data_IF_677945009575
#
_entry.id   IF_677945009575
#
_cell.length_a   1.000
_cell.length_b   1.000
_cell.length_c   1.000
_cell.angle_alpha   90.00
_cell.angle_beta   90.00
_cell.angle_gamma   90.00
#
_symmetry.space_group_name_H-M   'P 1'
#
loop_
_entity.id
_entity.type
_entity.pdbx_description
1 polymer ?
#
# COMPACT_ATOMS: atom_id res chain seq x y z
N UNK A 1 -5.98 25.16 13.00
CA UNK A 1 -6.53 25.95 14.07
C UNK A 1 -5.90 26.88 14.89
N UNK A 2 -4.38 27.25 15.68
CA UNK A 2 -4.15 28.27 16.01
C UNK A 2 -4.39 29.50 15.29
N UNK A 3 -3.97 29.50 13.80
CA UNK A 3 -4.02 30.92 13.06
C UNK A 3 -5.99 31.52 12.78
N UNK A 4 -6.40 30.44 13.18
CA UNK A 4 -8.04 31.28 12.99
C UNK A 4 -8.12 31.80 14.73
N UNK A 5 -7.50 31.48 15.59
CA UNK A 5 -7.44 32.17 16.78
C UNK A 5 -7.24 33.14 17.07
N UNK A 6 -5.94 33.60 16.41
CA UNK A 6 -5.05 34.81 16.30
C UNK A 6 -6.29 35.82 15.14
N UNK A 7 -6.87 35.50 14.15
CA UNK A 7 -7.82 36.11 13.24
C UNK A 7 -9.22 36.11 14.13
N UNK A 8 -9.71 35.84 15.11
CA UNK A 8 -10.73 35.94 15.81
C UNK A 8 -10.30 37.15 17.10
N UNK A 9 -9.33 37.11 17.17
CA UNK A 9 -8.84 38.35 18.27
C UNK A 9 -8.49 39.80 17.86
N UNK A 10 -8.05 39.68 16.25
CA UNK A 10 -7.85 41.07 15.11
C UNK A 10 -8.68 42.02 15.51
N UNK A 11 -9.38 42.93 15.79
CA UNK A 11 -10.10 43.87 16.07
C UNK A 11 -10.00 44.86 15.21
N UNK A 12 -8.99 44.41 13.96
CA UNK A 12 -8.82 45.12 12.82
C UNK A 12 -8.34 44.54 11.40
N UNK A 13 -8.96 43.72 10.53
CA UNK A 13 -8.55 42.98 9.44
C UNK A 13 -8.35 44.53 8.19
N UNK A 14 -7.12 43.84 7.87
CA UNK A 14 -6.80 44.93 6.99
C UNK A 14 -7.13 43.84 5.60
N UNK A 15 -6.70 44.19 4.22
CA UNK A 15 -6.97 43.37 3.07
C UNK A 15 -5.25 43.18 2.76
N UNK A 16 -4.45 43.57 3.39
CA UNK A 16 -2.95 42.58 3.05
C UNK A 16 -2.75 41.76 3.95
N UNK A 17 -3.68 41.16 5.53
CA UNK A 17 -3.70 40.38 6.29
C UNK A 17 -4.21 39.05 5.73
N UNK A 18 -5.66 39.65 4.97
CA UNK A 18 -6.24 38.82 4.36
C UNK A 18 -5.98 37.98 3.32
N UNK A 19 -4.82 38.86 2.42
CA UNK A 19 -3.85 38.18 1.11
C UNK A 19 -3.02 37.19 2.37
N UNK A 20 -2.49 37.57 3.20
CA UNK A 20 -1.33 36.87 3.98
C UNK A 20 -1.40 35.61 4.32
N UNK A 21 -2.71 35.57 4.89
CA UNK A 21 -3.57 34.46 5.38
C UNK A 21 -3.79 33.82 4.41
N UNK A 22 -4.16 33.81 3.49
CA UNK A 22 -4.69 32.99 2.51
C UNK A 22 -3.93 32.47 1.65
N UNK A 23 -2.94 33.52 1.08
CA UNK A 23 -1.31 32.43 0.87
C UNK A 23 -0.82 31.54 1.60
N UNK A 24 -0.80 31.68 2.83
CA UNK A 24 -0.27 30.63 4.06
C UNK A 24 -1.12 29.72 3.93
N UNK A 25 -2.49 29.63 3.83
CA UNK A 25 -3.29 28.53 4.14
C UNK A 25 -2.76 27.93 2.54
N UNK A 26 -2.81 28.39 1.43
CA UNK A 26 -2.40 27.90 0.21
C UNK A 26 -1.58 26.63 0.40
N UNK A 27 -0.38 27.55 0.72
CA UNK A 27 0.97 26.77 0.94
C UNK A 27 0.85 25.85 2.07
N UNK A 28 -0.04 25.53 2.94
CA UNK A 28 -0.06 24.61 4.22
C UNK A 28 -0.71 23.68 3.18
N UNK A 29 -1.83 23.49 2.66
CA UNK A 29 -3.02 22.91 1.59
C UNK A 29 -1.64 21.85 1.14
N UNK A 30 -0.80 22.81 0.44
CA UNK A 30 0.22 22.11 -0.48
C UNK A 30 1.48 21.02 0.35
N UNK A 31 1.72 21.92 1.41
CA UNK A 31 2.60 20.77 2.19
C UNK A 31 1.98 19.75 2.57
N UNK A 32 0.69 19.26 3.02
CA UNK A 32 0.36 18.67 3.30
C UNK A 32 -0.51 17.83 2.33
N UNK A 33 -0.66 18.20 1.02
CA UNK A 33 -0.82 17.14 -0.36
C UNK A 33 0.48 16.57 -0.11
N UNK A 34 2.18 17.28 -0.38
CA UNK A 34 3.15 16.46 -0.35
C UNK A 34 3.78 15.40 0.60
N UNK A 35 3.50 15.76 2.06
CA UNK A 35 3.51 14.65 3.01
C UNK A 35 2.36 13.66 2.81
N UNK A 36 1.11 14.08 2.34
CA UNK A 36 0.48 12.53 2.02
C UNK A 36 0.51 11.75 0.40
N UNK A 37 1.20 12.44 0.09
CA UNK A 37 2.29 11.79 -1.41
C UNK A 37 3.63 11.33 -1.26
N UNK A 38 4.11 10.78 -0.01
CA UNK A 38 5.14 9.86 0.51
C UNK A 38 4.79 8.59 0.62
N UNK A 39 5.85 8.11 -0.06
CA UNK A 39 5.60 6.61 0.09
C UNK A 39 5.33 5.74 1.44
N UNK A 40 6.27 6.05 2.44
CA UNK A 40 5.65 5.88 3.86
C UNK A 40 4.53 6.14 4.27
N UNK A 41 3.28 7.02 4.11
CA UNK A 41 1.78 7.11 4.46
C UNK A 41 1.39 6.08 3.78
N UNK A 42 1.48 5.65 2.35
CA UNK A 42 0.83 4.60 1.37
C UNK A 42 1.23 3.49 2.28
N UNK A 43 2.25 3.20 3.34
CA UNK A 43 2.60 1.93 3.64
C UNK A 43 1.73 1.93 4.84
N UNK A 44 1.44 2.98 5.98
CA UNK A 44 0.70 3.13 7.08
C UNK A 44 -0.72 2.92 6.92
N UNK A 45 -1.33 3.56 5.49
CA UNK A 45 -2.46 2.90 5.12
C UNK A 45 -3.03 1.39 4.35
N UNK A 46 -1.64 0.77 4.63
CA UNK A 46 -1.68 -0.48 3.59
C UNK A 46 -2.36 0.01 2.19
N UNK A 47 -1.86 1.11 1.52
CA UNK A 47 -2.60 0.67 -0.08
C UNK A 47 -1.63 0.80 -0.51
N UNK A 48 -0.04 0.32 -0.44
CA UNK A 48 0.79 0.05 -1.10
C UNK A 48 2.32 -0.21 -0.87
N UNK A 49 2.95 -0.22 -1.40
CA UNK A 49 4.24 -0.46 -1.42
C UNK A 49 4.44 -1.09 -0.37
N UNK A 50 3.84 -1.95 -0.29
CA UNK A 50 4.25 -3.02 1.47
C UNK A 50 5.00 -4.61 0.82
N UNK A 51 5.59 -4.75 1.41
CA UNK A 51 6.22 -6.10 1.29
C UNK A 51 5.34 -7.24 2.63
N UNK A 52 4.66 -8.27 1.92
CA UNK A 52 4.19 -9.13 2.51
C UNK A 52 5.29 -10.36 2.76
N UNK A 53 5.29 -11.20 3.83
CA UNK A 53 6.36 -12.85 4.39
C UNK A 53 5.44 -13.48 3.41
N UNK A 54 3.81 -13.43 3.59
CA UNK A 54 3.01 -14.40 3.13
C UNK A 54 1.81 -13.74 2.87
N UNK A 55 0.78 -14.12 1.64
CA UNK A 55 -0.36 -13.82 1.16
C UNK A 55 -0.99 -14.97 1.17
N UNK A 56 -1.70 -15.38 2.20
CA UNK A 56 -2.81 -16.51 1.97
C UNK A 56 -3.73 -16.08 0.75
N UNK A 57 -4.16 -16.99 -0.40
CA UNK A 57 -5.25 -17.30 -1.21
C UNK A 57 -5.92 -18.29 -1.20
N UNK A 58 -7.51 -18.03 -1.58
CA UNK A 58 -8.27 -19.37 -2.01
C UNK A 58 -7.40 -19.78 -3.48
N UNK A 59 -7.04 -21.31 -2.92
CA UNK A 59 -7.00 -21.99 -4.30
C UNK A 59 -7.40 -22.14 -5.43
N UNK A 60 -8.95 -21.41 -6.06
CA UNK A 60 -9.24 -21.04 -7.67
C UNK A 60 -8.04 -19.52 -7.65
N UNK A 61 -7.44 -18.90 -7.07
CA UNK A 61 -6.66 -17.94 -7.63
C UNK A 61 -5.03 -19.01 -8.08
N UNK A 62 -5.04 -20.17 -8.09
CA UNK A 62 -3.69 -20.63 -8.64
C UNK A 62 -3.87 -20.58 -9.97
N UNK A 63 -4.93 -20.51 -10.29
CA UNK A 63 -5.46 -20.73 -11.97
C UNK A 63 -5.44 -19.39 -12.67
N UNK A 64 -5.14 -18.23 -11.61
CA UNK A 64 -5.19 -16.71 -12.13
C UNK A 64 -3.48 -15.81 -12.06
N UNK A 65 -2.63 -16.92 -11.16
CA UNK A 65 -1.19 -16.66 -10.86
C UNK A 65 -0.43 -16.85 -12.47
N UNK A 66 0.83 -16.02 -12.66
CA UNK A 66 1.11 -16.55 -13.74
C UNK A 66 2.35 -17.92 -13.67
N UNK A 67 2.83 -18.59 -14.40
CA UNK A 67 3.44 -19.70 -14.36
C UNK A 67 4.58 -19.74 -14.67
N UNK A 68 5.72 -18.70 -14.13
CA UNK A 68 7.00 -17.73 -14.07
C UNK A 68 7.00 -18.06 -12.78
N UNK A 69 5.99 -18.22 -12.09
CA UNK A 69 6.54 -17.99 -10.44
C UNK A 69 6.48 -19.73 -9.61
N UNK A 70 7.46 -19.76 -9.34
CA UNK A 70 7.92 -21.73 -8.73
C UNK A 70 6.53 -21.80 -7.80
N UNK A 71 6.52 -23.12 -8.07
CA UNK A 71 5.27 -23.73 -7.56
C UNK A 71 6.13 -25.52 -7.36
N UNK A 72 6.02 -25.39 -5.86
CA UNK A 72 6.39 -27.12 -5.60
C UNK A 72 8.13 -27.12 -5.67
N UNK A 73 8.75 -27.12 -4.37
CA UNK A 73 10.16 -27.62 -4.77
C UNK A 73 11.29 -26.69 -5.05
N UNK A 74 10.68 -25.34 -4.94
CA UNK A 74 11.90 -23.96 -5.25
C UNK A 74 13.24 -23.97 -4.67
N UNK A 75 14.34 -23.68 -5.13
CA UNK A 75 15.48 -23.54 -5.17
C UNK A 75 15.49 -21.84 -4.54
N UNK A 76 16.41 -21.89 -3.31
CA UNK A 76 16.44 -20.40 -2.56
C UNK A 76 15.51 -19.71 -2.50
N UNK A 77 14.22 -20.81 -1.68
CA UNK A 77 12.62 -19.84 -1.26
C UNK A 77 13.12 -18.95 -0.13
N UNK A 78 13.86 -18.32 0.44
CA UNK A 78 14.25 -17.53 1.19
C UNK A 78 14.50 -15.86 0.86
N UNK A 79 14.57 -16.14 -0.89
CA UNK A 79 15.10 -14.42 -1.57
C UNK A 79 14.20 -14.66 -2.57
N UNK A 80 13.19 -15.77 -3.33
CA UNK A 80 12.32 -15.97 -4.28
C UNK A 80 10.96 -15.86 -3.26
N UNK A 81 9.91 -15.05 -4.63
CA UNK A 81 8.78 -15.49 -4.61
C UNK A 81 8.23 -16.58 -5.02
N UNK A 82 7.77 -17.60 -4.63
CA UNK A 82 7.05 -18.85 -4.51
C UNK A 82 5.61 -19.44 -3.73
N UNK A 83 4.85 -20.26 -4.66
CA UNK A 83 3.76 -21.23 -4.19
C UNK A 83 4.01 -22.18 -3.49
N UNK A 84 3.28 -22.17 -2.20
CA UNK A 84 3.24 -23.30 -1.40
C UNK A 84 1.40 -23.61 -1.09
N UNK A 85 1.38 -24.83 -0.64
CA UNK A 85 -0.01 -25.51 0.08
C UNK A 85 0.13 -25.05 1.11
N UNK A 86 -0.87 -24.27 1.46
CA UNK A 86 -1.69 -23.47 2.58
C UNK A 86 -1.96 -24.82 4.21
N UNK A 87 -2.15 -24.75 5.03
CA UNK A 87 -2.56 -25.54 5.55
C UNK A 87 -3.60 -26.54 6.04
N UNK A 88 -4.64 -25.54 4.97
CA UNK A 88 -6.13 -25.79 4.38
C UNK A 88 -5.76 -26.33 3.01
N UNK A 89 -6.41 -27.46 2.42
CA UNK A 89 -6.43 -27.99 1.31
C UNK A 89 -7.52 -26.60 0.20
N UNK A 90 -7.69 -26.35 0.73
CA UNK A 90 -8.52 -25.13 -0.33
C UNK A 90 -7.76 -23.82 -0.40
N UNK A 91 -6.59 -23.66 -0.03
CA UNK A 91 -5.62 -22.45 0.30
C UNK A 91 -4.55 -22.99 -0.35
N UNK A 92 -3.94 -21.46 -0.77
CA UNK A 92 -2.35 -21.39 -1.04
C UNK A 92 -1.53 -20.06 -0.92
N UNK A 93 -0.33 -20.35 -0.38
CA UNK A 93 0.65 -19.40 0.21
C UNK A 93 1.29 -18.50 -0.73
N UNK A 94 1.72 -17.34 -1.05
CA UNK A 94 2.52 -16.56 -1.78
C UNK A 94 3.46 -16.30 -1.08
N UNK A 95 4.40 -16.40 -1.51
CA UNK A 95 5.27 -16.05 -0.21
C UNK A 95 6.46 -14.78 -0.63
N UNK A 96 6.76 -13.55 0.02
CA UNK A 96 7.76 -13.19 -0.43
C UNK A 96 7.37 -12.50 -1.83
N UNK A 97 6.32 -11.24 -1.43
CA UNK A 97 5.91 -10.60 -2.35
C UNK A 97 5.46 -9.18 -2.09
N UNK A 98 5.42 -8.64 -2.68
CA UNK A 98 5.71 -6.81 -2.74
C UNK A 98 4.26 -6.10 -3.48
N UNK A 99 3.19 -5.87 -2.73
CA UNK A 99 2.34 -5.19 -3.04
C UNK A 99 2.20 -3.79 -3.62
N UNK A 100 2.19 -3.19 -4.82
CA UNK A 100 2.05 -2.26 -5.48
C UNK A 100 1.06 -1.16 -4.76
N UNK A 101 -0.17 -2.21 -4.95
CA UNK A 101 -1.56 -1.56 -4.58
C UNK A 101 -2.13 -2.61 -4.44
N UNK A 102 -2.89 -2.00 -3.36
CA UNK A 102 -4.29 -3.01 -2.78
C UNK A 102 -5.78 -2.45 -2.63
N UNK A 103 -5.75 -1.29 -3.23
CA UNK A 103 -6.78 -0.56 -3.60
C UNK A 103 -7.58 -0.90 -4.44
N UNK A 104 -8.73 -1.32 -4.25
CA UNK A 104 -9.97 -1.29 -5.11
C UNK A 104 -10.59 -3.22 -5.08
N UNK A 105 -10.67 -3.26 -6.65
CA UNK A 105 -10.92 -4.70 -6.92
C UNK A 105 -9.58 -6.05 -6.47
N UNK A 106 -8.71 -5.13 -7.24
CA UNK A 106 -7.72 -6.15 -7.65
C UNK A 106 -6.65 -5.79 -6.69
N UNK A 107 -5.14 -6.29 -6.23
CA UNK A 107 -4.35 -6.32 -6.11
C UNK A 107 -3.26 -6.30 -6.90
N UNK A 108 -2.42 -5.26 -6.74
CA UNK A 108 -1.47 -5.39 -8.14
C UNK A 108 -0.24 -5.65 -6.88
N UNK A 109 0.46 -6.74 -7.20
CA UNK A 109 1.19 -7.29 -6.80
C UNK A 109 3.10 -7.45 -7.78
N UNK A 110 4.21 -7.62 -7.48
CA UNK A 110 5.10 -7.41 -7.41
C UNK A 110 6.06 -8.51 -7.18
N UNK A 111 6.94 -9.50 -7.61
CA UNK A 111 7.98 -11.02 -7.28
C UNK A 111 9.20 -9.81 -6.64
N UNK A 112 10.05 -10.69 -6.49
CA UNK A 112 11.95 -10.20 -6.13
C UNK A 112 12.12 -10.13 -7.23
N UNK A 113 11.90 -11.30 -8.06
CA UNK A 113 12.57 -11.01 -9.66
C UNK A 113 11.88 -9.71 -10.80
N UNK A 114 11.01 -9.19 -9.92
CA UNK A 114 9.63 -8.17 -10.58
C UNK A 114 9.02 -8.34 -11.78
N UNK A 115 8.56 -9.06 -11.55
CA UNK A 115 7.56 -9.58 -12.35
C UNK A 115 6.18 -9.25 -11.50
N UNK A 116 5.11 -8.60 -12.41
CA UNK A 116 4.32 -7.80 -11.92
C UNK A 116 2.94 -8.43 -12.67
N UNK A 117 1.67 -8.52 -11.59
CA UNK A 117 0.66 -9.11 -11.89
C UNK A 117 -0.46 -8.78 -11.28
N UNK A 118 -1.86 -9.19 -11.60
CA UNK A 118 -2.63 -8.58 -10.78
C UNK A 118 -3.81 -9.64 -10.00
N UNK A 119 -4.39 -9.70 -9.08
CA UNK A 119 -4.93 -10.56 -8.47
C UNK A 119 -6.10 -10.17 -7.89
N UNK A 120 -7.38 -10.51 -8.15
CA UNK A 120 -8.71 -10.15 -7.76
C UNK A 120 -8.94 -10.78 -6.00
N UNK A 121 -8.75 -9.42 -5.29
CA UNK A 121 -8.84 -9.28 -3.90
C UNK A 121 -9.87 -10.07 -3.07
N UNK A 122 -10.43 -10.47 -3.71
CA UNK A 122 -11.69 -11.62 -3.09
C UNK A 122 -11.04 -13.15 -2.91
N UNK A 123 -10.26 -13.24 -3.64
CA UNK A 123 -9.36 -14.32 -3.16
C UNK A 123 -8.21 -14.07 -2.18
N UNK A 124 -7.90 -13.00 -1.40
CA UNK A 124 -7.12 -12.81 -0.45
C UNK A 124 -8.07 -12.72 0.77
N UNK A 125 -7.73 -14.45 1.69
CA UNK A 125 -7.69 -14.37 3.08
C UNK A 125 -7.19 -14.12 3.88
N UNK A 126 -5.94 -14.12 3.96
CA UNK A 126 -5.07 -13.05 5.10
C UNK A 126 -3.65 -12.84 4.61
N UNK A 127 -2.61 -12.19 5.15
CA UNK A 127 -1.49 -11.71 4.89
C UNK A 127 -0.98 -11.32 5.66
N UNK A 128 0.32 -11.30 6.00
CA UNK A 128 1.32 -11.32 6.68
C UNK A 128 2.53 -10.30 6.60
N UNK A 129 2.63 -9.71 6.69
CA UNK A 129 3.52 -8.32 6.43
C UNK A 129 4.98 -8.89 6.75
N UNK A 130 6.07 -8.46 6.27
CA UNK A 130 7.08 -8.52 6.49
C UNK A 130 7.75 -6.93 6.77
N UNK A 131 7.81 -7.60 8.54
CA UNK A 131 8.39 -6.19 9.31
C UNK A 131 9.71 -6.64 9.91
N UNK A 132 10.25 -6.37 8.73
CA UNK A 132 11.81 -5.93 9.04
C UNK A 132 12.20 -4.16 9.28
#
# INVERSE_FOLDING_TARGET
>A
MWLFWVLLIANHFTKQDFKLTFISSFFMILFSLAILASGNVFKILNYGNINYKTLVLDKKAFYTLPDEICKENCENKESNTYIDKGDNKDMIELHNIKALSTLGKFYYLQTTDGLRFEIDANYIKSKVPNNN
#
